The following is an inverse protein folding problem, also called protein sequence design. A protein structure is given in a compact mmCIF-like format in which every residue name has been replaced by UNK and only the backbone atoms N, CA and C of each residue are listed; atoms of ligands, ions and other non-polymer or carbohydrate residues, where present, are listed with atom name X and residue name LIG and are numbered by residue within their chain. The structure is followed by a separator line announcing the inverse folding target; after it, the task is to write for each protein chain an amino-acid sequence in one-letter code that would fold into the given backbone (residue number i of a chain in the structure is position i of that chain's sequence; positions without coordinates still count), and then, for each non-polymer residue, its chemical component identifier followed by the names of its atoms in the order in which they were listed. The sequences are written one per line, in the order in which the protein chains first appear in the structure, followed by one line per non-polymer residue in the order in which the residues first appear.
data_IF_346187001538
#
_entry.id   IF_346187001538
#
_cell.length_a   1.000
_cell.length_b   1.000
_cell.length_c   1.000
_cell.angle_alpha   90.00
_cell.angle_beta   90.00
_cell.angle_gamma   90.00
#
_symmetry.space_group_name_H-M   'P 1'
#
loop_
_entity.id
_entity.type
_entity.pdbx_description
1 polymer ?
#
# COMPACT_ATOMS: atom_id res chain seq x y z
N UNK A 1 -1.10 14.52 -7.19
CA UNK A 1 -0.19 13.10 -6.56
C UNK A 1 0.91 12.01 -6.56
N UNK A 2 2.10 12.39 -6.37
CA UNK A 2 3.05 12.10 -7.05
C UNK A 2 3.62 10.58 -6.73
N UNK A 3 3.39 9.91 -7.90
CA UNK A 3 3.35 8.24 -7.57
C UNK A 3 5.16 7.87 -7.12
N UNK A 4 5.08 7.11 -6.67
CA UNK A 4 6.13 6.05 -5.78
C UNK A 4 6.80 4.79 -6.04
N UNK A 5 7.48 4.28 -6.23
CA UNK A 5 7.36 2.80 -5.84
C UNK A 5 8.84 2.28 -5.14
N UNK A 6 8.18 1.90 -3.82
CA UNK A 6 8.99 1.61 -3.03
C UNK A 6 9.47 -0.27 -3.33
N UNK A 7 10.62 -0.98 -3.61
CA UNK A 7 10.02 -2.40 -3.27
C UNK A 7 9.32 -2.54 -4.67
N UNK A 8 8.04 -3.69 -3.90
CA UNK A 8 6.97 -4.28 -5.30
C UNK A 8 6.28 -3.04 -4.85
N UNK A 9 6.07 -2.05 -4.13
CA UNK A 9 4.47 -1.38 -3.27
C UNK A 9 4.53 -0.36 -4.26
N UNK A 10 3.48 -0.26 -4.70
CA UNK A 10 3.14 1.13 -5.59
C UNK A 10 2.60 2.31 -4.56
N UNK A 11 2.52 3.58 -4.39
CA UNK A 11 1.75 4.53 -3.32
C UNK A 11 2.26 5.51 -3.90
N UNK A 12 1.54 6.68 -3.53
CA UNK A 12 0.91 7.85 -3.69
C UNK A 12 1.32 8.31 -2.26
N UNK A 13 1.92 9.96 -2.93
CA UNK A 13 1.89 11.45 -1.84
C UNK A 13 1.46 12.38 -2.17
N UNK A 14 0.93 12.84 -1.82
CA UNK A 14 0.08 14.55 -1.73
C UNK A 14 1.34 15.51 -1.67
N UNK A 15 1.34 16.06 -2.84
CA UNK A 15 2.25 17.00 -3.00
C UNK A 15 2.10 18.21 -2.31
N UNK A 16 0.85 18.89 -1.89
CA UNK A 16 0.80 19.83 -0.78
C UNK A 16 1.27 19.51 1.11
N UNK A 17 1.99 18.19 0.97
CA UNK A 17 2.80 18.01 2.16
C UNK A 17 4.06 17.96 2.25
N UNK A 18 4.79 18.14 0.23
CA UNK A 18 6.37 18.13 0.55
C UNK A 18 6.81 19.06 1.42
N UNK A 19 8.05 18.50 1.98
CA UNK A 19 8.50 19.18 2.82
C UNK A 19 8.12 19.64 4.22
N UNK A 20 6.72 19.06 4.68
CA UNK A 20 5.99 19.46 5.46
C UNK A 20 6.49 18.67 6.81
N UNK A 21 7.43 18.01 6.79
CA UNK A 21 8.36 17.07 7.81
C UNK A 21 7.19 16.06 8.35
N UNK A 22 5.83 15.51 7.32
CA UNK A 22 4.91 14.81 7.61
C UNK A 22 5.48 13.60 6.82
N UNK A 23 5.29 12.27 7.00
CA UNK A 23 5.56 11.22 6.18
C UNK A 23 3.93 10.32 6.54
N UNK A 24 3.70 10.31 5.29
CA UNK A 24 2.54 9.80 4.23
C UNK A 24 2.49 9.02 3.42
N UNK A 25 1.41 8.39 2.66
CA UNK A 25 0.96 7.21 1.80
C UNK A 25 -0.30 7.21 1.72
N UNK A 26 -0.53 7.03 0.36
CA UNK A 26 -1.62 6.42 -0.26
C UNK A 26 -1.25 4.93 -0.70
N UNK A 27 -1.71 3.90 0.34
CA UNK A 27 -1.11 2.87 -0.75
C UNK A 27 -2.06 2.24 -1.63
N UNK A 28 -1.65 1.14 -2.70
CA UNK A 28 -2.67 0.69 -3.91
C UNK A 28 -2.59 -0.60 -3.83
N UNK A 29 -3.54 -1.68 -4.45
CA UNK A 29 -3.41 -2.99 -4.28
C UNK A 29 -2.22 -3.59 -4.80
N UNK A 30 -0.87 -2.99 -5.26
CA UNK A 30 0.13 -3.39 -5.72
C UNK A 30 1.13 -3.32 -4.86
N UNK A 31 1.77 -4.39 -5.15
CA UNK A 31 3.32 -5.25 -4.23
C UNK A 31 3.22 -6.01 -2.91
N UNK A 32 2.39 -6.38 -2.70
CA UNK A 32 2.17 -7.05 -1.60
C UNK A 32 1.90 -8.66 -1.83
N UNK A 33 1.58 -9.38 -1.18
CA UNK A 33 1.90 -11.34 -1.20
C UNK A 33 0.62 -11.85 -0.91
N UNK A 34 -0.47 -11.21 -1.24
CA UNK A 34 -2.25 -11.76 -0.78
C UNK A 34 -2.55 -12.16 -2.38
N UNK A 35 -2.97 -13.31 -2.29
CA UNK A 35 -3.53 -14.38 -3.88
C UNK A 35 -4.82 -13.88 -3.83
N UNK A 36 -5.67 -14.12 -5.17
CA UNK A 36 -7.12 -13.54 -5.11
C UNK A 36 -7.68 -14.54 -3.88
N UNK A 37 -8.84 -13.79 -3.59
CA UNK A 37 -9.23 -12.60 -4.07
C UNK A 37 -8.71 -10.98 -3.75
N UNK A 38 -8.05 -11.10 -3.10
CA UNK A 38 -7.31 -10.10 -1.96
C UNK A 38 -5.75 -9.89 -3.00
N UNK A 39 -5.83 -10.13 -4.06
CA UNK A 39 -4.32 -9.80 -4.67
C UNK A 39 -4.32 -8.67 -4.80
N UNK A 40 -2.85 -7.78 -4.31
CA UNK A 40 -1.72 -8.39 -4.00
C UNK A 40 -0.96 -8.03 -2.61
N UNK A 41 -1.55 -6.39 -2.17
CA UNK A 41 -1.21 -5.66 -1.15
C UNK A 41 -2.88 -5.73 -0.04
N UNK A 42 -3.29 -6.70 0.35
CA UNK A 42 -4.31 -6.38 1.12
C UNK A 42 -3.89 -6.51 2.86
N UNK A 43 -4.26 -5.63 3.31
CA UNK A 43 -4.14 -4.98 4.96
C UNK A 43 -4.89 -5.39 5.97
N UNK A 44 -6.10 -6.25 5.48
CA UNK A 44 -7.36 -6.14 6.59
C UNK A 44 -6.91 -7.39 7.09
N UNK A 45 -7.15 -7.95 8.20
CA UNK A 45 -7.03 -8.96 9.33
C UNK A 45 -8.23 -9.76 9.37
N UNK A 46 -9.43 -8.87 9.23
CA UNK A 46 -10.70 -9.75 9.07
C UNK A 46 -11.54 -9.90 8.11
N UNK A 47 -10.86 -10.03 6.39
CA UNK A 47 -11.41 -10.07 5.75
C UNK A 47 -11.47 -11.36 5.00
N UNK A 48 -11.22 -12.55 5.65
CA UNK A 48 -10.75 -13.71 5.12
C UNK A 48 -9.83 -13.89 4.44
N UNK A 49 -8.35 -13.10 4.46
CA UNK A 49 -7.15 -13.64 3.71
C UNK A 49 -6.60 -14.47 4.71
N UNK A 50 -5.16 -14.90 4.39
CA UNK A 50 -4.35 -15.52 4.97
C UNK A 50 -3.54 -14.88 6.01
N UNK A 51 -3.20 -14.64 7.28
CA UNK A 51 -3.05 -13.47 8.38
C UNK A 51 -1.27 -14.28 8.07
N UNK A 52 -0.73 -14.71 7.41
CA UNK A 52 0.79 -14.99 7.06
C UNK A 52 1.04 -13.82 5.93
N UNK A 53 0.18 -13.62 5.27
CA UNK A 53 0.57 -12.75 4.23
C UNK A 53 -0.92 -11.25 3.98
N UNK A 54 -0.94 -11.00 5.43
CA UNK A 54 -1.50 -9.63 5.64
C UNK A 54 -0.74 -8.69 6.44
#
# INVERSE_FOLDING_TARGET
MIRQVIDPVVLYRFEELEGASVTHAMLTRLGGASQAPFATLNLGHTVGDNLAVV
#
